data_IF_881129665493
#
_entry.id   IF_881129665493
#
_cell.length_a   1.000
_cell.length_b   1.000
_cell.length_c   1.000
_cell.angle_alpha   90.00
_cell.angle_beta   90.00
_cell.angle_gamma   90.00
#
_symmetry.space_group_name_H-M   'P 1'
#
loop_
_entity.id
_entity.type
_entity.pdbx_description
1 polymer ?
#
# COMPACT_ATOMS: atom_id res chain seq x y z
N UNK A 1 2.10 0.53 4.07
CA UNK A 1 1.47 -0.03 3.78
C UNK A 1 1.73 -1.44 3.12
N UNK A 2 0.79 -2.37 2.81
CA UNK A 2 1.06 -3.42 1.63
C UNK A 2 0.53 -3.15 0.59
N UNK A 3 1.52 -3.14 -0.53
CA UNK A 3 1.56 -2.54 -1.92
C UNK A 3 0.21 -2.35 -2.62
N UNK A 4 0.07 -1.34 -3.05
CA UNK A 4 -1.53 -1.06 -3.63
C UNK A 4 -0.80 -0.52 -5.34
N UNK A 5 -1.42 -1.88 -5.76
CA UNK A 5 -1.70 -2.03 -6.70
C UNK A 5 -2.86 -1.57 -7.91
N UNK A 6 -3.30 -0.28 -8.18
CA UNK A 6 -4.40 0.07 -9.15
C UNK A 6 -4.16 -0.53 -10.30
N UNK A 7 -5.22 -1.48 -10.79
CA UNK A 7 -5.52 -2.09 -11.74
C UNK A 7 -6.81 -1.66 -12.59
N UNK A 8 -6.89 -0.97 -13.89
CA UNK A 8 -8.12 -0.77 -14.49
C UNK A 8 -9.17 -1.94 -14.67
N UNK A 9 -8.08 -3.36 -14.89
CA UNK A 9 -9.34 -4.14 -14.99
C UNK A 9 -8.84 -5.54 -14.09
N UNK A 10 -9.72 -6.23 -13.21
CA UNK A 10 -9.41 -7.37 -12.33
C UNK A 10 -9.17 -8.70 -13.15
N UNK A 11 -8.05 -9.12 -13.66
CA UNK A 11 -7.93 -10.31 -14.45
C UNK A 11 -6.79 -10.99 -14.21
N UNK A 12 -6.61 -12.31 -14.36
CA UNK A 12 -5.68 -13.05 -14.36
C UNK A 12 -4.09 -12.57 -14.55
N UNK A 13 -3.94 -12.34 -15.72
CA UNK A 13 -2.63 -11.22 -16.34
C UNK A 13 -2.12 -10.54 -15.20
N UNK A 14 -3.43 -9.71 -14.69
CA UNK A 14 -2.93 -8.46 -13.98
C UNK A 14 -2.46 -9.22 -12.32
N UNK A 15 -3.53 -9.92 -11.82
CA UNK A 15 -2.92 -10.69 -10.44
C UNK A 15 -1.78 -11.26 -10.61
N UNK A 16 -1.02 -11.97 -12.17
CA UNK A 16 0.07 -12.50 -12.30
C UNK A 16 1.16 -11.58 -12.00
N UNK A 17 1.04 -10.34 -12.68
CA UNK A 17 2.05 -9.20 -12.76
C UNK A 17 2.09 -9.17 -10.92
N UNK A 18 1.37 -8.92 -10.06
CA UNK A 18 0.97 -8.52 -9.14
C UNK A 18 1.84 -8.98 -8.32
N UNK A 19 1.55 -10.96 -8.37
CA UNK A 19 2.10 -11.63 -7.76
C UNK A 19 3.43 -11.67 -7.81
N UNK A 20 4.11 -11.74 -9.31
CA UNK A 20 5.83 -11.45 -8.95
C UNK A 20 6.80 -10.62 -8.55
N UNK A 21 5.64 -9.47 -8.51
CA UNK A 21 6.22 -7.88 -8.08
C UNK A 21 6.27 -8.25 -6.71
N UNK A 22 5.17 -8.34 -5.83
CA UNK A 22 5.18 -9.16 -4.63
C UNK A 22 6.19 -10.24 -3.78
N UNK A 23 6.37 -11.26 -4.51
CA UNK A 23 7.14 -12.47 -4.16
C UNK A 23 8.80 -11.86 -4.60
N UNK A 24 8.86 -11.16 -5.56
CA UNK A 24 10.14 -10.32 -6.06
C UNK A 24 10.79 -9.92 -4.54
N UNK A 25 9.81 -8.85 -4.01
CA UNK A 25 9.88 -7.87 -3.22
C UNK A 25 10.46 -8.69 -1.46
N UNK A 26 9.34 -9.95 -1.29
CA UNK A 26 8.98 -10.07 0.21
C UNK A 26 9.42 -11.79 0.01
N UNK A 27 10.24 -12.50 -1.06
CA UNK A 27 10.18 -13.48 -0.91
C UNK A 27 9.06 -14.45 -1.21
N UNK A 28 9.03 -15.81 -1.22
CA UNK A 28 8.04 -16.82 -0.92
C UNK A 28 7.42 -16.66 0.34
N UNK A 29 5.74 -16.47 0.29
CA UNK A 29 5.33 -15.85 1.78
C UNK A 29 4.47 -17.64 2.07
N UNK A 30 5.02 -18.21 3.34
CA UNK A 30 4.38 -19.32 3.99
C UNK A 30 2.74 -19.26 3.62
N UNK A 31 1.89 -18.21 3.83
CA UNK A 31 0.35 -18.06 3.49
C UNK A 31 0.16 -16.71 2.98
N UNK A 32 -0.62 -16.60 2.22
CA UNK A 32 -1.04 -15.91 1.77
C UNK A 32 -2.63 -15.19 1.84
N UNK A 33 -3.00 -14.67 1.87
CA UNK A 33 -4.51 -14.20 2.14
C UNK A 33 -4.77 -12.97 1.30
N UNK A 34 -6.11 -13.17 0.33
CA UNK A 34 -6.54 -12.20 -0.10
C UNK A 34 -8.04 -12.13 -0.40
N UNK A 35 -8.71 -11.16 -0.77
CA UNK A 35 -10.03 -11.23 -1.32
C UNK A 35 -10.53 -12.40 -2.40
N UNK A 36 -11.71 -12.99 -2.62
CA UNK A 36 -12.23 -14.02 -2.83
C UNK A 36 -12.36 -14.12 -4.58
N UNK A 37 -11.09 -13.27 -5.32
CA UNK A 37 -11.26 -12.89 -6.87
C UNK A 37 -10.75 -14.40 -7.07
N UNK A 38 -11.69 -15.13 -8.18
CA UNK A 38 -11.11 -16.41 -8.67
C UNK A 38 -9.95 -16.30 -9.44
N UNK A 39 -9.40 -14.90 -10.16
CA UNK A 39 -8.44 -14.07 -10.69
C UNK A 39 -6.97 -14.52 -9.88
N UNK A 40 -7.07 -14.23 -8.55
CA UNK A 40 -5.73 -14.65 -7.50
C UNK A 40 -5.45 -15.74 -7.56
N UNK A 41 -6.35 -16.66 -7.22
CA UNK A 41 -6.07 -18.13 -7.34
C UNK A 41 -5.97 -19.22 -8.93
N UNK A 42 -6.17 -18.19 -9.74
CA UNK A 42 -5.72 -18.93 -11.17
C UNK A 42 -4.56 -18.27 -11.35
N UNK A 43 -3.89 -16.93 -10.78
CA UNK A 43 -2.58 -16.66 -10.61
C UNK A 43 -1.55 -17.33 -9.81
N UNK A 44 -1.79 -17.79 -8.35
CA UNK A 44 -1.15 -18.40 -8.03
C UNK A 44 -1.07 -19.80 -8.13
N UNK A 45 -1.60 -20.47 -8.96
CA UNK A 45 -1.68 -21.71 -9.22
C UNK A 45 -0.58 -22.13 -10.39
N UNK A 46 -0.11 -20.77 -10.75
CA UNK A 46 0.53 -20.73 -11.69
C UNK A 46 2.27 -20.57 -11.28
N UNK A 47 2.03 -19.72 -10.18
CA UNK A 47 3.53 -18.71 -9.57
C UNK A 47 4.00 -19.57 -8.35
N UNK A 48 2.98 -20.07 -8.08
CA UNK A 48 3.43 -20.59 -6.36
C UNK A 48 2.24 -21.80 -5.93
N UNK A 49 2.81 -22.95 -6.87
CA UNK A 49 2.31 -24.14 -6.70
C UNK A 49 2.05 -24.47 -5.36
N UNK A 50 1.32 -25.04 -4.28
CA UNK A 50 1.23 -25.17 -3.31
C UNK A 50 1.39 -24.24 -2.05
N UNK A 51 1.34 -22.75 -2.43
CA UNK A 51 1.08 -22.01 -1.36
C UNK A 51 -0.05 -22.54 -0.40
N UNK A 52 -0.22 -21.90 0.71
CA UNK A 52 -1.67 -22.04 1.45
C UNK A 52 -2.36 -20.35 1.09
N UNK A 53 -2.97 -20.66 0.31
CA UNK A 53 -4.07 -19.41 -0.11
C UNK A 53 -5.78 -19.54 0.85
N UNK A 54 -5.54 -18.77 1.58
CA UNK A 54 -6.56 -18.43 1.93
C UNK A 54 -7.55 -17.39 1.82
N UNK A 55 -8.89 -17.28 1.68
CA UNK A 55 -9.60 -16.84 0.86
C UNK A 55 -11.07 -16.06 1.70
N UNK A 56 -11.16 -17.06 2.98
CA UNK A 56 -12.17 -17.26 3.61
C UNK A 56 -12.64 -15.19 3.97
N UNK A 57 -13.96 -15.47 4.46
CA UNK A 57 -14.61 -14.17 4.76
C UNK A 57 -13.59 -13.64 6.17
N UNK A 58 -13.45 -11.89 5.76
CA UNK A 58 -13.35 -11.58 6.77
C UNK A 58 -10.94 -11.96 7.41
N UNK A 59 -10.55 -12.90 6.95
CA UNK A 59 -9.30 -12.78 6.85
C UNK A 59 -8.37 -11.47 6.15
N UNK A 60 -8.65 -11.24 5.30
CA UNK A 60 -8.61 -9.82 4.76
C UNK A 60 -8.86 -8.63 5.57
N UNK A 61 -9.73 -8.36 6.61
CA UNK A 61 -9.92 -7.37 7.09
C UNK A 61 -8.85 -6.36 7.57
N UNK A 62 -7.72 -7.25 8.02
CA UNK A 62 -6.67 -6.25 8.29
C UNK A 62 -5.98 -5.27 6.94
N UNK A 63 -6.06 -5.75 5.85
CA UNK A 63 -5.33 -5.05 4.78
C UNK A 63 -6.41 -4.11 4.27
N UNK A 64 -7.67 -4.46 4.36
CA UNK A 64 -9.25 -3.53 3.94
C UNK A 64 -8.91 -2.41 4.73
N UNK A 65 -8.85 -2.65 6.15
CA UNK A 65 -8.54 -1.41 7.66
C UNK A 65 -7.79 -0.65 7.15
N UNK A 66 -6.75 -1.12 6.62
CA UNK A 66 -5.15 -0.32 6.40
C UNK A 66 -5.14 0.60 4.98
N UNK A 67 -6.38 0.39 4.40
CA UNK A 67 -6.60 1.41 3.21
C UNK A 67 -7.47 2.41 3.43
N UNK A 68 -8.30 1.87 4.59
CA UNK A 68 -9.35 2.72 5.18
C UNK A 68 -8.91 4.66 4.63
N UNK A 69 -7.67 4.81 5.27
CA UNK A 69 -7.30 6.30 5.10
C UNK A 69 -7.09 6.61 3.67
N UNK A 70 -6.28 6.08 2.83
CA UNK A 70 -6.59 6.31 1.58
C UNK A 70 -7.76 6.54 0.83
N UNK A 71 -8.51 5.55 0.97
CA UNK A 71 -9.82 5.13 0.67
C UNK A 71 -10.52 6.71 0.84
N UNK A 72 -10.60 6.62 2.26
CA UNK A 72 -10.85 8.02 2.84
C UNK A 72 -10.72 9.38 1.90
N UNK A 73 -9.67 9.45 1.66
CA UNK A 73 -8.54 10.93 1.34
C UNK A 73 -8.74 10.94 -0.50
N UNK A 74 -8.72 9.58 -0.75
CA UNK A 74 -9.00 9.76 -2.14
C UNK A 74 -10.33 10.21 -2.93
N UNK A 75 -11.68 9.88 -1.41
CA UNK A 75 -12.53 10.14 -1.62
C UNK A 75 -12.91 11.98 -1.42
N UNK A 76 -12.43 12.28 -0.61
CA UNK A 76 -12.18 13.91 0.42
C UNK A 76 -11.83 14.94 -1.34
N UNK A 77 -10.72 13.80 -1.92
CA UNK A 77 -10.21 14.62 -3.11
C UNK A 77 -10.72 14.51 -4.19
N UNK A 78 -12.70 13.96 -4.67
CA UNK A 78 -13.44 13.82 -5.61
C UNK A 78 -12.94 12.59 -6.73
N UNK A 79 -12.10 11.16 -5.84
CA UNK A 79 -11.52 10.27 -6.44
C UNK A 79 -10.61 10.74 -7.79
N UNK A 80 -10.10 10.15 -7.93
CA UNK A 80 -8.67 9.98 -8.74
C UNK A 80 -9.25 9.82 -10.49
N UNK A 81 -8.86 11.01 -11.54
CA UNK A 81 -9.77 10.31 -12.60
C UNK A 81 -9.21 9.23 -13.44
N UNK A 82 -8.00 9.13 -13.21
CA UNK A 82 -7.21 8.10 -13.89
C UNK A 82 -6.79 6.74 -12.94
N UNK A 83 -5.91 5.94 -13.05
CA UNK A 83 -5.23 4.70 -12.35
C UNK A 83 -3.82 5.05 -12.60
N UNK A 84 -3.72 6.28 -13.22
CA UNK A 84 -2.03 6.16 -13.53
C UNK A 84 -2.04 7.70 -12.21
N UNK A 85 -3.19 8.29 -12.43
CA UNK A 85 -3.00 9.77 -11.13
C UNK A 85 -3.07 8.76 -9.85
N UNK A 86 -4.11 7.76 -9.78
CA UNK A 86 -3.97 6.74 -8.53
C UNK A 86 -2.57 5.89 -8.19
N UNK A 87 -2.03 5.70 -8.97
CA UNK A 87 -0.89 5.42 -8.88
C UNK A 87 0.38 6.02 -8.47
N UNK A 88 0.74 7.53 -9.07
CA UNK A 88 1.52 8.30 -8.87
C UNK A 88 1.13 8.93 -7.40
N UNK A 89 -0.17 9.18 -6.73
CA UNK A 89 -0.62 9.20 -5.28
C UNK A 89 0.18 8.45 -4.83
N UNK A 90 -0.24 7.27 -5.09
CA UNK A 90 -0.13 6.39 -3.95
C UNK A 90 1.52 5.81 -3.68
N UNK A 91 1.89 6.46 -4.64
CA UNK A 91 3.41 5.68 -4.30
C UNK A 91 4.46 6.70 -3.97
N UNK A 92 3.96 7.96 -3.72
CA UNK A 92 4.81 9.25 -2.74
C UNK A 92 3.79 9.04 -1.72
N UNK A 93 2.50 8.89 -0.95
CA UNK A 93 1.30 8.99 -0.36
C UNK A 93 2.34 7.84 0.87
N UNK A 94 2.58 6.73 0.27
CA UNK A 94 2.94 6.05 1.46
C UNK A 94 4.60 6.03 2.28
N UNK A 95 5.35 7.48 1.28
CA UNK A 95 6.30 7.51 1.98
C UNK A 95 5.76 8.68 2.45
N UNK A 96 5.51 9.58 2.11
CA UNK A 96 4.89 10.09 3.34
C UNK A 96 4.23 10.04 4.44
N UNK A 97 3.15 8.83 4.34
CA UNK A 97 2.46 8.85 5.77
C UNK A 97 3.54 7.89 6.39
N UNK A 98 4.70 7.33 6.46
CA UNK A 98 5.42 7.16 6.78
C UNK A 98 6.39 8.05 7.96
N UNK A 99 6.72 9.03 7.05
CA UNK A 99 7.21 10.01 7.94
C UNK A 99 6.30 11.03 8.93
N UNK A 100 4.85 11.22 8.55
CA UNK A 100 4.28 12.33 9.21
C UNK A 100 2.99 11.43 10.23
N UNK A 101 3.21 9.99 9.90
CA UNK A 101 2.65 9.02 11.11
C UNK A 101 3.03 8.93 12.17
N UNK A 102 4.01 9.06 13.15
CA UNK A 102 4.58 8.39 13.68
C UNK A 102 3.62 7.76 15.23
N UNK A 103 3.94 6.40 15.40
CA UNK A 103 2.34 5.82 16.25
C UNK A 103 2.66 6.41 17.95
N UNK A 104 1.30 8.01 17.51
CA UNK A 104 0.95 8.70 18.56
C UNK A 104 1.18 8.44 20.02
N UNK A 105 0.41 6.94 19.92
CA UNK A 105 -0.12 5.99 21.13
C UNK A 105 1.22 5.49 21.91
N UNK A 106 2.25 5.32 21.36
CA UNK A 106 3.50 4.78 21.85
C UNK A 106 4.46 6.23 22.30
N UNK A 107 3.83 7.39 22.07
CA UNK A 107 4.87 8.39 22.29
C UNK A 107 4.50 9.30 23.61
N UNK A 108 5.37 10.48 24.27
CA UNK A 108 4.94 11.19 25.02
C UNK A 108 4.34 12.62 24.14
N UNK A 109 3.50 12.91 24.97
CA UNK A 109 3.73 14.31 24.27
C UNK A 109 4.83 15.09 23.66
N UNK A 110 6.02 15.28 24.27
CA UNK A 110 7.27 16.21 23.94
C UNK A 110 7.55 15.41 22.39
N UNK A 111 7.90 13.87 22.80
CA UNK A 111 8.59 13.48 21.96
C UNK A 111 7.77 13.22 20.33
N UNK A 112 6.05 13.23 20.62
CA UNK A 112 5.62 13.40 19.53
C UNK A 112 5.62 15.01 18.64
N UNK A 113 5.54 15.87 19.27
CA UNK A 113 6.17 17.12 18.95
C UNK A 113 7.35 17.32 18.23
N UNK A 114 8.28 16.68 18.68
CA UNK A 114 9.75 16.46 18.12
C UNK A 114 10.09 16.22 17.07
N UNK A 115 9.14 14.59 16.78
CA UNK A 115 8.96 13.73 15.78
C UNK A 115 8.26 14.12 14.47
N UNK A 116 6.99 15.47 14.90
CA UNK A 116 6.71 16.27 14.30
C UNK A 116 7.66 17.34 13.18
N UNK A 117 8.20 17.91 14.11
CA UNK A 117 9.25 19.03 13.64
C UNK A 117 10.32 18.45 12.68
N UNK A 118 10.74 17.33 13.29
CA UNK A 118 11.62 16.34 12.66
C UNK A 118 11.05 15.72 10.73
N UNK A 119 9.84 15.34 10.98
CA UNK A 119 9.07 15.16 10.00
C UNK A 119 9.09 15.89 8.94
N UNK A 120 9.18 17.35 9.61
CA UNK A 120 8.83 18.68 8.40
C UNK A 120 10.45 19.26 7.92
N UNK A 121 11.33 19.55 8.69
CA UNK A 121 13.21 19.38 8.34
C UNK A 121 12.80 18.21 7.68
N UNK A 122 13.07 16.97 7.07
CA UNK A 122 13.13 15.87 6.42
C UNK A 122 12.34 16.79 4.90
N UNK A 123 11.39 17.03 4.73
CA UNK A 123 9.88 16.94 4.26
C UNK A 123 10.07 18.33 3.57
N UNK A 124 10.94 19.42 4.14
CA UNK A 124 11.71 21.03 3.61
C UNK A 124 12.55 20.35 2.78
N UNK A 125 13.85 19.40 3.00
CA UNK A 125 14.98 19.45 2.67
C UNK A 125 14.20 18.66 1.10
N UNK A 126 13.50 17.34 0.98
CA UNK A 126 13.55 16.72 -0.04
C UNK A 126 12.80 17.80 -0.77
N UNK A 127 11.85 18.87 -0.45
CA UNK A 127 11.32 19.80 -1.26
C UNK A 127 12.30 21.03 -1.71
N UNK A 128 13.43 20.93 -1.50
CA UNK A 128 14.28 21.93 -1.98
C UNK A 128 14.94 21.13 -2.63
N UNK A 129 15.14 19.67 -2.77
CA UNK A 129 16.09 19.20 -3.72
C UNK A 129 15.74 18.66 -5.04
N UNK A 130 14.21 18.83 -4.95
CA UNK A 130 13.23 18.23 -6.15
C UNK A 130 12.63 20.14 -6.80
N UNK A 131 13.37 21.18 -6.14
CA UNK A 131 13.08 22.51 -7.04
C UNK A 131 14.66 22.29 -7.79
N UNK A 132 15.36 21.85 -7.06
CA UNK A 132 16.79 22.66 -7.51
C UNK A 132 17.31 21.63 -8.92
N UNK A 133 16.43 20.79 -9.19
CA UNK A 133 17.04 19.84 -10.45
C UNK A 133 15.49 20.14 -11.38
#
# INVERSE_FOLDING_TARGET
MLDILVQSRRNTKAADRFFRKLFKQYGQLRVLVTEKLGSYGAALRKLAPGIDHRAHKGLNNRAEVSHRPTRRREKIMGRFKSPRQAQRFLSVHDQVQTIFRPRRHKLSAPAYRQSRSDAHSIWDDITCELKAG
#
